data_IF_434862873947
#
_entry.id   IF_434862873947
#
_cell.length_a   1.000
_cell.length_b   1.000
_cell.length_c   1.000
_cell.angle_alpha   90.00
_cell.angle_beta   90.00
_cell.angle_gamma   90.00
#
_symmetry.space_group_name_H-M   'P 1'
#
loop_
_entity.id
_entity.type
_entity.pdbx_description
1 polymer ?
#
# COMPACT_ATOMS: atom_id res chain seq x y z
N UNK A 1 31.85 -52.19 9.97
CA UNK A 1 31.82 -52.45 11.04
C UNK A 1 30.80 -52.24 12.03
N UNK A 2 29.42 -53.06 12.41
CA UNK A 2 29.38 -53.21 13.59
C UNK A 2 28.86 -52.40 14.50
N UNK A 3 27.56 -52.20 15.33
CA UNK A 3 26.55 -52.72 15.59
C UNK A 3 25.63 -52.10 16.12
N UNK A 4 24.53 -52.67 16.04
CA UNK A 4 22.96 -52.26 16.80
C UNK A 4 23.12 -53.15 18.36
N UNK A 5 22.26 -51.88 19.33
CA UNK A 5 21.40 -52.52 20.01
C UNK A 5 19.59 -52.23 19.69
N UNK A 6 18.81 -53.06 20.07
CA UNK A 6 17.36 -53.13 20.28
C UNK A 6 17.65 -53.61 21.57
N UNK A 7 16.71 -53.53 22.40
CA UNK A 7 15.49 -53.89 23.47
C UNK A 7 14.53 -52.90 24.30
N UNK A 8 13.62 -53.25 24.34
CA UNK A 8 12.48 -54.42 24.80
C UNK A 8 12.13 -54.45 25.45
N UNK A 9 10.56 -54.26 25.98
CA UNK A 9 10.00 -54.42 27.04
C UNK A 9 9.20 -54.16 27.64
N UNK A 10 7.38 -54.10 27.40
CA UNK A 10 6.67 -55.07 27.93
C UNK A 10 6.35 -53.92 29.81
N UNK A 11 5.32 -54.05 29.92
CA UNK A 11 3.66 -54.33 29.97
C UNK A 11 3.16 -54.22 31.42
N UNK A 12 2.37 -53.46 31.65
CA UNK A 12 1.20 -53.70 32.56
C UNK A 12 -0.01 -53.20 32.65
N UNK A 13 -1.06 -54.57 32.99
CA UNK A 13 -2.31 -54.21 32.78
C UNK A 13 -2.98 -54.19 34.19
N UNK A 14 -4.15 -53.74 34.76
CA UNK A 14 -4.60 -53.51 35.76
C UNK A 14 -5.38 -52.89 36.51
N UNK A 15 -6.43 -51.94 36.59
CA UNK A 15 -7.63 -52.87 36.99
C UNK A 15 -9.05 -52.47 37.28
N UNK A 16 -10.41 -52.39 37.16
CA UNK A 16 -11.35 -51.85 37.61
C UNK A 16 -11.69 -51.55 38.26
N UNK A 17 -12.53 -50.60 39.25
CA UNK A 17 -13.26 -50.42 40.51
C UNK A 17 -13.89 -49.01 40.44
N UNK A 18 -15.19 -49.07 39.85
CA UNK A 18 -16.43 -48.73 40.32
C UNK A 18 -16.60 -47.53 41.16
N UNK A 19 -17.42 -46.69 40.96
CA UNK A 19 -17.86 -45.89 42.08
C UNK A 19 -18.89 -45.37 41.44
N UNK A 20 -20.82 -45.61 41.61
CA UNK A 20 -21.63 -44.80 41.25
C UNK A 20 -21.78 -43.33 41.96
N UNK A 21 -22.22 -42.58 41.54
CA UNK A 21 -22.17 -40.76 42.55
C UNK A 21 -23.31 -40.28 41.68
N UNK A 22 -24.60 -40.73 42.20
CA UNK A 22 -25.95 -40.19 42.06
C UNK A 22 -25.72 -38.49 42.06
N UNK A 23 -26.09 -37.68 40.42
CA UNK A 23 -26.36 -36.40 40.26
C UNK A 23 -27.66 -36.10 40.68
N UNK A 24 -27.80 -35.31 41.36
CA UNK A 24 -29.06 -35.38 42.07
C UNK A 24 -29.14 -33.67 41.52
N UNK A 25 -30.12 -33.69 40.59
CA UNK A 25 -30.96 -32.25 39.76
C UNK A 25 -30.79 -31.14 40.88
N UNK A 26 -29.70 -30.19 39.89
CA UNK A 26 -30.42 -28.52 39.86
C UNK A 26 -31.26 -28.05 39.16
N UNK A 27 -32.09 -27.17 39.93
CA UNK A 27 -33.00 -26.59 39.05
C UNK A 27 -32.85 -25.61 37.90
N UNK A 28 -34.00 -25.31 37.50
CA UNK A 28 -33.46 -24.28 36.15
C UNK A 28 -33.78 -23.20 36.57
N UNK A 29 -32.73 -21.94 36.58
CA UNK A 29 -32.59 -20.64 36.17
C UNK A 29 -32.69 -20.37 34.90
N UNK A 30 -34.33 -19.26 34.88
CA UNK A 30 -34.22 -18.38 33.06
C UNK A 30 -33.62 -17.81 32.74
N UNK A 31 -32.42 -18.33 32.06
CA UNK A 31 -31.80 -17.43 31.73
C UNK A 31 -32.69 -16.25 30.63
N UNK A 32 -32.78 -15.29 30.78
CA UNK A 32 -33.06 -14.27 30.05
C UNK A 32 -32.34 -14.52 28.34
N UNK A 33 -32.98 -15.14 27.56
CA UNK A 33 -32.39 -15.04 26.10
C UNK A 33 -31.87 -13.49 25.94
N UNK A 34 -31.37 -13.18 25.95
CA UNK A 34 -30.77 -11.37 25.49
C UNK A 34 -30.67 -11.89 23.57
N UNK A 35 -31.46 -11.34 23.08
CA UNK A 35 -31.83 -11.32 21.57
C UNK A 35 -30.15 -11.16 21.24
N UNK A 36 -29.40 -11.54 20.76
CA UNK A 36 -28.36 -10.98 19.59
C UNK A 36 -28.93 -10.03 18.71
N UNK A 37 -28.19 -8.60 19.00
CA UNK A 37 -28.59 -7.83 18.29
C UNK A 37 -28.57 -7.79 16.57
N UNK A 38 -29.79 -7.92 16.06
CA UNK A 38 -29.76 -8.41 14.38
C UNK A 38 -27.80 -7.65 13.85
N UNK A 39 -27.68 -8.32 13.13
CA UNK A 39 -26.44 -7.72 11.98
C UNK A 39 -26.66 -6.30 11.73
N UNK A 40 -25.80 -5.34 11.63
CA UNK A 40 -25.94 -4.03 11.30
C UNK A 40 -26.06 -4.05 9.52
N UNK A 41 -27.44 -3.65 9.11
CA UNK A 41 -27.77 -3.39 7.52
C UNK A 41 -26.01 -3.48 6.70
N UNK A 42 -25.61 -3.96 5.84
CA UNK A 42 -24.98 -4.06 5.05
C UNK A 42 -24.93 -2.61 3.97
N UNK A 43 -23.62 -2.04 4.19
CA UNK A 43 -23.61 -0.65 3.33
C UNK A 43 -24.37 -0.57 2.52
N UNK A 44 -24.92 0.26 2.08
CA UNK A 44 -25.44 0.43 0.60
C UNK A 44 -24.33 0.31 0.11
N UNK A 45 -24.76 -0.62 -1.54
CA UNK A 45 -23.99 -0.41 -2.58
C UNK A 45 -23.52 0.98 -2.96
N UNK A 46 -22.03 1.78 -3.16
CA UNK A 46 -21.61 2.52 -2.95
C UNK A 46 -21.54 2.64 -4.61
N UNK A 47 -22.37 3.88 -5.01
CA UNK A 47 -22.27 4.19 -6.32
C UNK A 47 -21.14 4.33 -7.02
N UNK A 48 -20.90 3.74 -8.07
CA UNK A 48 -19.37 3.20 -9.07
C UNK A 48 -19.19 4.72 -9.30
N UNK A 49 -17.67 5.30 -8.54
CA UNK A 49 -16.80 6.14 -9.38
C UNK A 49 -15.97 6.08 -10.52
N UNK A 50 -15.77 7.23 -11.66
CA UNK A 50 -14.54 7.13 -12.56
C UNK A 50 -13.75 8.60 -12.09
N UNK A 51 -13.21 7.91 -12.56
CA UNK A 51 -12.05 9.35 -12.95
C UNK A 51 -12.10 9.74 -14.66
N UNK A 52 -11.77 10.71 -14.87
CA UNK A 52 -11.87 12.05 -15.71
C UNK A 52 -10.47 11.46 -17.13
N UNK A 53 -9.39 11.46 -15.88
CA UNK A 53 -7.92 11.99 -16.43
C UNK A 53 -7.09 10.50 -15.06
N UNK A 54 -5.87 10.29 -15.73
CA UNK A 54 -4.93 9.55 -15.16
C UNK A 54 -4.51 10.42 -13.70
N UNK A 55 -4.23 10.08 -12.32
CA UNK A 55 -4.06 10.07 -11.12
C UNK A 55 -2.43 9.97 -10.85
N UNK A 56 -1.28 10.15 -10.58
CA UNK A 56 0.08 10.73 -10.45
C UNK A 56 0.00 10.93 -8.44
N UNK A 57 0.49 9.97 -7.81
CA UNK A 57 0.78 10.15 -6.45
C UNK A 57 2.78 10.34 -7.09
N UNK A 58 2.94 11.57 -6.49
CA UNK A 58 4.59 11.88 -6.23
C UNK A 58 4.83 11.97 -4.77
N UNK A 59 6.00 12.21 -4.73
CA UNK A 59 6.97 12.43 -3.40
C UNK A 59 7.77 11.72 -2.63
N UNK A 60 8.72 11.63 -1.66
CA UNK A 60 9.61 11.01 -1.38
C UNK A 60 8.88 9.68 -0.66
N UNK A 61 10.40 9.00 -1.01
CA UNK A 61 10.05 7.19 -0.13
C UNK A 61 9.24 7.32 0.96
N UNK A 62 8.71 6.64 1.50
CA UNK A 62 7.63 6.43 2.65
C UNK A 62 6.59 7.56 3.20
N UNK A 63 6.24 8.19 1.96
CA UNK A 63 5.30 9.28 1.94
C UNK A 63 3.63 8.28 1.72
N UNK A 64 4.25 7.12 1.72
CA UNK A 64 2.79 5.81 1.43
C UNK A 64 2.01 5.83 0.29
N UNK A 65 2.31 6.41 -0.70
CA UNK A 65 2.09 6.55 -1.79
C UNK A 65 1.07 5.12 -2.56
N UNK A 66 2.03 4.21 -2.28
CA UNK A 66 1.22 2.92 -3.10
C UNK A 66 0.07 2.24 -2.12
N UNK A 67 0.27 2.78 -0.90
CA UNK A 67 -0.72 2.25 0.21
C UNK A 67 -2.10 3.39 0.27
N UNK A 68 -1.94 4.68 -0.19
CA UNK A 68 -2.92 5.44 -0.56
C UNK A 68 -3.83 5.31 -1.79
N UNK A 69 -2.95 4.98 -3.04
CA UNK A 69 -3.22 5.14 -3.92
C UNK A 69 -4.39 3.37 -4.11
N UNK A 70 -3.55 2.64 -3.58
CA UNK A 70 -4.27 0.98 -3.19
C UNK A 70 -5.91 1.45 -2.44
N UNK A 71 -6.11 1.87 -1.41
CA UNK A 71 -6.85 2.36 -0.66
C UNK A 71 -7.77 3.03 -0.86
N UNK A 72 -7.10 4.09 -1.92
CA UNK A 72 -8.78 4.98 -2.58
C UNK A 72 -8.92 4.24 -3.34
N UNK A 73 -8.12 3.70 -4.15
CA UNK A 73 -8.54 2.45 -5.34
C UNK A 73 -9.99 1.85 -4.92
N UNK A 74 -9.59 1.30 -3.78
CA UNK A 74 -11.10 0.10 -2.93
C UNK A 74 -11.96 0.81 -2.58
N UNK A 75 -12.36 2.52 -2.20
CA UNK A 75 -13.36 3.16 -1.64
C UNK A 75 -14.09 3.82 -2.45
N UNK A 76 -13.07 3.50 -3.85
CA UNK A 76 -13.99 4.72 -4.91
C UNK A 76 -14.19 3.36 -6.35
N UNK A 77 -13.83 1.92 -6.36
CA UNK A 77 -13.89 1.12 -6.99
C UNK A 77 -13.20 1.64 -8.48
N UNK A 78 -11.50 2.12 -8.71
CA UNK A 78 -11.14 2.65 -9.28
C UNK A 78 -9.90 1.82 -9.50
N UNK A 79 -9.42 1.92 -10.73
CA UNK A 79 -7.91 0.87 -10.84
C UNK A 79 -6.99 1.72 -10.48
N UNK A 80 -5.86 0.76 -9.91
CA UNK A 80 -4.61 1.40 -9.77
C UNK A 80 -3.43 0.65 -10.06
N UNK A 81 -2.52 1.09 -10.02
CA UNK A 81 -1.14 0.73 -10.26
C UNK A 81 -0.06 1.21 -9.56
N UNK A 82 1.11 0.32 -9.08
CA UNK A 82 1.97 0.76 -9.01
C UNK A 82 3.42 0.79 -9.49
N UNK A 83 4.07 1.99 -10.17
CA UNK A 83 4.76 1.94 -11.70
C UNK A 83 6.25 1.20 -11.36
N UNK A 84 6.57 1.12 -10.36
CA UNK A 84 7.95 0.09 -9.98
C UNK A 84 7.19 -1.43 -10.18
N UNK A 85 6.10 -1.67 -10.05
CA UNK A 85 5.40 -3.50 -9.99
C UNK A 85 5.60 -3.42 -11.58
N UNK A 86 4.87 -2.28 -12.20
CA UNK A 86 4.25 -2.25 -13.88
C UNK A 86 6.04 -2.70 -14.31
N UNK A 87 6.56 -1.49 -14.11
CA UNK A 87 8.04 -1.37 -14.75
C UNK A 87 8.57 -2.84 -14.68
N UNK A 88 9.12 -3.56 -13.72
CA UNK A 88 9.20 -4.99 -13.13
C UNK A 88 8.85 -6.01 -13.95
N UNK A 89 7.51 -6.11 -14.20
CA UNK A 89 6.36 -7.07 -15.18
C UNK A 89 7.09 -7.00 -16.50
N UNK A 90 6.93 -5.49 -16.77
CA UNK A 90 7.19 -5.14 -18.00
C UNK A 90 8.48 -5.65 -19.00
N UNK A 91 9.56 -5.17 -18.01
CA UNK A 91 10.64 -5.65 -18.20
C UNK A 91 11.44 -7.06 -17.94
N UNK A 92 10.27 -7.59 -16.92
CA UNK A 92 10.60 -9.33 -16.57
C UNK A 92 12.10 -9.37 -15.64
N UNK A 93 12.11 -8.19 -15.23
CA UNK A 93 14.08 -7.89 -14.49
C UNK A 93 13.48 -7.08 -13.14
N UNK A 94 13.76 -6.97 -12.16
CA UNK A 94 13.69 -6.35 -10.97
C UNK A 94 14.72 -5.07 -10.86
N UNK A 95 13.92 -3.72 -10.42
CA UNK A 95 14.42 -2.71 -10.57
C UNK A 95 15.84 -2.10 -10.00
N UNK A 96 16.23 -3.35 -8.98
CA UNK A 96 17.34 -3.29 -8.10
C UNK A 96 18.77 -4.00 -9.31
N UNK A 97 17.84 -5.13 -10.10
CA UNK A 97 19.03 -6.02 -11.16
C UNK A 97 18.78 -4.97 -12.28
N UNK A 98 17.96 -3.93 -12.92
CA UNK A 98 18.45 -2.90 -14.19
C UNK A 98 19.44 -2.42 -13.33
N UNK A 99 18.99 -1.58 -12.14
CA UNK A 99 20.41 -0.71 -11.88
C UNK A 99 21.74 -1.08 -11.42
N UNK A 100 22.28 -2.42 -11.12
CA UNK A 100 23.28 -3.10 -10.52
C UNK A 100 23.51 -3.25 -12.56
N UNK A 101 23.04 -3.79 -13.20
CA UNK A 101 23.37 -4.25 -14.33
C UNK A 101 23.54 -3.31 -15.57
N UNK A 102 22.79 -2.09 -15.71
CA UNK A 102 22.24 -1.51 -16.61
C UNK A 102 22.85 0.04 -16.16
N UNK A 103 22.65 0.18 -15.20
CA UNK A 103 22.63 1.59 -14.71
C UNK A 103 21.93 2.44 -14.24
N UNK A 104 21.83 3.71 -13.73
CA UNK A 104 21.31 4.47 -12.88
C UNK A 104 20.43 5.12 -15.11
N UNK A 105 21.01 5.43 -15.57
CA UNK A 105 20.65 6.49 -16.60
C UNK A 105 19.80 5.48 -17.73
N UNK A 106 20.26 4.02 -17.78
CA UNK A 106 19.27 3.09 -18.41
C UNK A 106 17.91 2.82 -17.78
N UNK A 107 17.99 2.64 -16.32
CA UNK A 107 16.93 2.69 -15.38
C UNK A 107 15.78 4.14 -15.81
N UNK A 108 16.41 4.97 -15.79
CA UNK A 108 15.70 6.22 -16.32
C UNK A 108 14.55 6.24 -17.21
N UNK A 109 15.56 5.96 -18.35
CA UNK A 109 15.12 5.66 -19.90
C UNK A 109 13.67 4.62 -19.75
N UNK A 110 14.11 3.64 -19.12
CA UNK A 110 12.76 2.81 -18.80
C UNK A 110 11.54 3.59 -17.60
N UNK A 111 12.04 3.87 -16.90
CA UNK A 111 11.20 4.87 -16.15
C UNK A 111 10.13 5.87 -16.49
N UNK A 112 10.56 6.76 -18.06
CA UNK A 112 10.17 7.33 -18.55
C UNK A 112 9.23 7.32 -19.66
N UNK A 113 9.67 5.66 -20.11
CA UNK A 113 8.43 5.38 -21.04
C UNK A 113 7.61 4.37 -20.41
N UNK A 114 7.80 4.39 -19.49
CA UNK A 114 6.64 3.29 -18.70
C UNK A 114 5.80 4.51 -17.78
N UNK A 115 6.27 5.67 -17.54
CA UNK A 115 5.47 6.82 -17.05
C UNK A 115 4.40 7.45 -18.64
N UNK A 116 4.97 7.42 -19.33
CA UNK A 116 4.12 7.76 -20.78
C UNK A 116 3.10 6.77 -21.38
N UNK A 117 3.67 5.86 -21.02
CA UNK A 117 2.58 4.34 -21.14
C UNK A 117 1.49 4.56 -20.25
N UNK A 118 1.87 4.68 -19.21
CA UNK A 118 0.72 4.91 -18.16
C UNK A 118 -0.11 5.93 -17.93
N UNK A 119 0.40 7.32 -18.79
CA UNK A 119 -0.37 8.20 -19.13
C UNK A 119 -1.46 8.50 -19.85
N UNK A 120 -0.92 7.48 -21.20
CA UNK A 120 -2.03 7.32 -22.18
C UNK A 120 -3.38 6.19 -21.86
N UNK A 121 -3.04 5.64 -20.91
CA UNK A 121 -4.05 4.32 -20.80
C UNK A 121 -5.44 5.22 -19.85
N UNK A 122 -6.15 4.26 -19.85
CA UNK A 122 -7.46 4.67 -19.16
C UNK A 122 -7.16 5.34 -17.86
N UNK A 123 -8.13 6.06 -17.45
CA UNK A 123 -8.05 6.92 -16.42
C UNK A 123 -7.64 5.76 -15.09
N UNK A 124 -6.38 5.85 -14.41
CA UNK A 124 -6.70 4.75 -13.18
C UNK A 124 -5.61 5.80 -11.90
N UNK A 125 -5.03 5.60 -11.13
CA UNK A 125 -4.20 5.96 -9.85
C UNK A 125 -2.87 5.62 -10.33
N UNK A 126 -1.63 6.16 -10.36
CA UNK A 126 -0.26 5.72 -10.42
C UNK A 126 0.58 6.14 -9.21
N UNK A 127 0.95 5.39 -8.42
CA UNK A 127 1.83 5.42 -7.19
C UNK A 127 3.36 5.52 -8.33
N UNK A 128 3.52 6.17 -8.66
CA UNK A 128 5.50 6.76 -8.65
C UNK A 128 6.21 6.63 -7.99
N UNK A 129 7.39 5.88 -9.03
CA UNK A 129 8.38 5.91 -7.93
C UNK A 129 9.22 7.33 -7.41
N UNK A 130 9.65 7.51 -6.70
CA UNK A 130 10.40 8.62 -5.61
C UNK A 130 10.97 9.86 -6.35
N UNK A 131 12.23 8.70 -7.45
CA UNK A 131 12.74 9.64 -8.21
C UNK A 131 12.30 9.66 -9.34
N UNK A 132 10.94 9.58 -9.71
CA UNK A 132 10.05 10.14 -11.21
C UNK A 132 10.02 11.53 -11.77
N UNK A 133 10.39 12.18 -10.51
CA UNK A 133 10.70 13.93 -11.06
C UNK A 133 12.15 14.39 -11.59
N UNK A 134 12.68 13.49 -11.15
CA UNK A 134 14.36 13.88 -11.42
C UNK A 134 14.57 14.33 -12.75
N UNK A 135 14.05 13.78 -13.99
CA UNK A 135 13.96 13.87 -15.59
C UNK A 135 12.64 15.05 -15.60
N UNK A 136 13.36 16.32 -16.43
CA UNK A 136 12.46 17.06 -16.87
C UNK A 136 11.32 16.80 -17.81
N UNK A 137 11.24 15.88 -18.36
CA UNK A 137 11.21 14.88 -19.88
C UNK A 137 9.55 14.16 -18.62
N UNK A 138 10.10 13.88 -17.61
CA UNK A 138 9.19 13.06 -16.76
C UNK A 138 8.01 13.72 -16.30
N UNK A 139 8.28 15.29 -15.91
CA UNK A 139 8.13 16.25 -14.93
C UNK A 139 7.06 16.93 -16.31
N UNK A 140 7.44 17.20 -17.26
CA UNK A 140 6.19 17.27 -18.61
C UNK A 140 5.24 16.36 -18.65
N UNK A 141 5.61 14.98 -19.08
CA UNK A 141 4.44 14.16 -18.92
C UNK A 141 3.80 13.84 -17.78
N UNK A 142 4.37 14.02 -16.60
CA UNK A 142 3.55 13.70 -15.55
C UNK A 142 2.29 15.48 -15.13
N UNK A 143 2.66 16.62 -15.90
CA UNK A 143 1.53 18.31 -15.67
C UNK A 143 0.77 17.82 -16.81
N UNK A 144 0.73 17.11 -18.40
CA UNK A 144 0.36 16.96 -19.10
C UNK A 144 -0.40 15.91 -19.54
N UNK A 145 -0.23 14.82 -18.41
CA UNK A 145 -0.72 13.32 -18.86
C UNK A 145 -1.80 13.31 -18.01
N UNK A 146 -2.03 13.85 -16.78
CA UNK A 146 -2.58 13.56 -15.45
C UNK A 146 -2.75 14.61 -14.53
N UNK A 147 -3.53 14.48 -13.62
CA UNK A 147 -3.51 15.20 -12.04
C UNK A 147 -2.79 14.66 -11.28
N UNK A 148 -2.20 15.32 -10.90
CA UNK A 148 -0.52 15.31 -9.66
C UNK A 148 -1.12 15.76 -8.41
N UNK A 149 -1.20 14.30 -7.55
CA UNK A 149 -1.00 14.26 -6.23
C UNK A 149 0.32 14.16 -4.98
N UNK A 150 0.60 15.61 -4.47
CA UNK A 150 2.03 15.01 -3.81
C UNK A 150 2.06 14.48 -2.58
N UNK A 151 2.23 13.98 -2.34
CA UNK A 151 2.01 13.31 -0.82
C UNK A 151 3.76 13.79 -0.06
N UNK A 152 3.20 15.05 0.76
CA UNK A 152 4.26 15.37 1.14
C UNK A 152 4.63 15.05 2.41
N UNK A 153 5.87 14.58 2.91
CA UNK A 153 6.33 13.85 4.04
C UNK A 153 7.91 14.19 4.60
N UNK A 154 8.27 14.59 5.60
CA UNK A 154 9.39 15.05 5.76
C UNK A 154 10.42 13.77 5.95
N UNK A 155 11.46 13.28 6.06
CA UNK A 155 12.98 12.45 5.55
C UNK A 155 12.59 12.02 7.37
N UNK A 156 12.33 12.53 8.33
CA UNK A 156 12.36 12.03 9.65
C UNK A 156 10.85 11.22 9.52
N UNK A 157 9.88 11.47 8.91
CA UNK A 157 8.49 10.70 9.39
C UNK A 157 8.48 9.91 8.46
N UNK A 158 9.44 10.11 6.77
CA UNK A 158 9.45 8.59 6.58
C UNK A 158 10.33 7.27 6.76
N UNK A 159 11.29 7.88 7.48
CA UNK A 159 12.16 7.11 8.24
C UNK A 159 11.56 6.13 9.19
N UNK A 160 10.95 6.94 10.23
CA UNK A 160 9.77 6.39 11.08
C UNK A 160 8.82 4.98 10.62
N UNK A 161 7.73 5.21 9.63
CA UNK A 161 7.47 4.59 8.60
C UNK A 161 7.82 3.50 7.88
N UNK A 162 9.29 3.41 7.75
CA UNK A 162 10.31 2.06 7.18
C UNK A 162 10.18 1.10 8.01
N UNK A 163 9.33 0.27 8.49
CA UNK A 163 9.91 -0.80 9.26
C UNK A 163 11.30 -1.63 8.76
N UNK A 164 11.49 -1.49 7.56
CA UNK A 164 12.83 -2.63 6.89
C UNK A 164 13.80 -1.83 6.15
N UNK A 165 14.46 -1.05 6.72
CA UNK A 165 15.89 -0.42 6.18
C UNK A 165 16.77 -1.46 5.78
N UNK A 166 16.67 -2.65 5.05
CA UNK A 166 18.04 -2.96 4.80
C UNK A 166 17.47 -2.97 3.20
N UNK A 167 16.51 -3.23 2.85
CA UNK A 167 16.26 -3.11 1.81
C UNK A 167 15.80 -1.44 0.90
N UNK A 168 16.17 -0.71 2.02
CA UNK A 168 16.09 0.92 1.70
C UNK A 168 17.27 1.10 1.90
N UNK A 169 18.50 1.58 1.05
CA UNK A 169 20.13 1.55 1.39
C UNK A 169 20.01 3.46 1.78
N UNK A 170 18.93 3.84 0.97
CA UNK A 170 18.71 5.66 1.62
C UNK A 170 18.30 5.94 2.79
N UNK A 171 17.91 5.08 3.83
CA UNK A 171 17.47 5.32 5.33
C UNK A 171 19.10 4.75 6.40
N UNK A 172 19.88 4.18 5.60
CA UNK A 172 21.12 3.64 6.60
C UNK A 172 21.81 4.48 6.99
N UNK A 173 21.78 6.11 6.11
CA UNK A 173 22.15 7.45 6.31
C UNK A 173 20.65 8.28 6.67
N UNK A 174 20.26 8.84 7.53
CA UNK A 174 18.99 9.74 7.63
C UNK A 174 19.53 10.92 7.19
N UNK A 175 20.90 11.64 7.80
CA UNK A 175 21.58 12.86 7.10
C UNK A 175 21.60 13.16 5.36
N UNK A 176 21.84 12.01 4.90
CA UNK A 176 21.68 12.15 3.41
C UNK A 176 20.21 12.17 2.79
N UNK A 177 19.31 11.04 3.84
CA UNK A 177 17.75 11.05 2.78
C UNK A 177 17.27 12.62 3.02
N UNK A 178 17.61 13.35 4.88
CA UNK A 178 17.30 14.63 4.52
C UNK A 178 17.33 15.49 3.30
N UNK A 179 19.02 15.59 3.14
CA UNK A 179 19.48 16.16 2.35
C UNK A 179 18.94 16.18 0.86
N UNK A 180 18.53 14.69 0.17
CA UNK A 180 17.75 14.69 -1.23
C UNK A 180 16.30 15.02 -0.88
N UNK A 181 15.77 14.48 0.26
CA UNK A 181 14.31 15.38 0.72
C UNK A 181 14.02 16.80 0.32
N UNK A 182 15.53 17.42 0.47
CA UNK A 182 14.96 18.55 0.81
C UNK A 182 15.44 19.50 -0.90
N UNK A 183 16.69 18.62 -1.45
CA UNK A 183 17.03 18.35 -3.28
C UNK A 183 15.62 18.60 -3.75
N UNK A 184 14.66 17.48 -3.60
CA UNK A 184 13.88 16.90 -4.49
C UNK A 184 12.24 17.65 -4.10
N UNK A 185 11.97 18.61 -3.19
CA UNK A 185 10.99 19.08 -2.41
C UNK A 185 10.69 20.03 -3.56
N UNK A 186 11.22 21.40 -4.24
CA UNK A 186 10.82 21.80 -5.12
C UNK A 186 10.30 21.57 -6.70
N UNK A 187 10.90 20.45 -6.81
CA UNK A 187 10.76 19.87 -8.03
C UNK A 187 9.42 18.41 -7.91
N UNK A 188 9.26 18.34 -6.50
CA UNK A 188 7.61 17.69 -6.27
C UNK A 188 6.61 18.65 -6.40
N UNK A 189 6.60 20.14 -5.64
CA UNK A 189 5.72 21.06 -5.72
C UNK A 189 5.94 22.01 -6.89
N UNK A 190 6.53 21.91 -7.82
CA UNK A 190 6.46 22.50 -9.15
C UNK A 190 5.67 21.48 -10.02
N UNK A 191 5.69 19.76 -9.87
CA UNK A 191 4.75 19.61 -10.88
C UNK A 191 3.46 18.98 -9.78
N UNK A 192 2.99 19.67 -9.01
CA UNK A 192 1.82 19.15 -8.23
C UNK A 192 0.72 19.91 -8.40
N UNK A 193 -0.78 19.20 -8.84
CA UNK A 193 -1.77 20.22 -8.82
C UNK A 193 -2.58 20.20 -7.58
N UNK A 194 -2.18 19.20 -6.15
CA UNK A 194 -2.94 19.50 -5.43
C UNK A 194 -1.60 18.88 -4.09
N UNK A 195 -0.96 19.62 -2.99
CA UNK A 195 -0.13 19.21 -2.14
C UNK A 195 -0.92 18.25 -1.10
N UNK A 196 -1.06 17.27 -0.31
CA UNK A 196 -1.35 16.90 1.08
C UNK A 196 -0.26 16.31 1.69
N UNK A 197 -0.48 17.36 2.85
CA UNK A 197 0.46 16.80 4.22
C UNK A 197 0.02 15.61 4.97
N UNK A 198 1.35 14.65 4.91
CA UNK A 198 0.67 12.99 5.00
C UNK A 198 1.25 13.40 6.94
N UNK A 199 1.96 14.02 7.37
CA UNK A 199 2.38 14.40 9.06
C UNK A 199 1.12 13.65 9.96
N UNK A 200 1.32 12.57 10.75
CA UNK A 200 0.50 12.36 12.16
C UNK A 200 -0.92 11.48 11.46
N UNK A 201 -1.06 11.24 10.08
CA UNK A 201 -2.25 10.89 9.58
C UNK A 201 -2.26 9.71 9.25
N UNK A 202 -2.72 9.00 9.47
CA UNK A 202 -3.24 7.42 8.86
C UNK A 202 -3.29 7.28 7.46
N UNK A 203 -2.90 6.42 6.85
CA UNK A 203 -3.39 5.74 5.03
C UNK A 203 -4.82 6.27 5.25
N UNK A 204 -5.68 5.80 5.84
CA UNK A 204 -7.39 6.09 5.62
C UNK A 204 -7.47 7.53 5.50
N UNK A 205 -7.33 7.89 6.33
CA UNK A 205 -7.59 9.84 6.38
C UNK A 205 -6.71 10.76 5.47
N UNK A 206 -5.54 10.18 4.83
CA UNK A 206 -4.87 10.66 4.01
C UNK A 206 -5.95 10.35 2.58
N UNK A 207 -6.56 9.16 2.60
CA UNK A 207 -7.23 8.59 1.10
C UNK A 207 -8.32 9.23 1.03
N UNK A 208 -8.78 9.99 2.08
CA UNK A 208 -10.58 10.50 2.39
C UNK A 208 -10.15 12.07 1.53
N UNK A 209 -8.84 12.32 2.47
CA UNK A 209 -8.52 14.02 1.85
C UNK A 209 -8.48 13.76 0.24
N UNK A 210 -7.40 13.03 0.12
CA UNK A 210 -7.64 12.95 -1.57
C UNK A 210 -8.70 12.46 -2.45
N UNK A 211 -9.56 11.82 -1.95
CA UNK A 211 -10.92 11.64 -2.75
C UNK A 211 -11.82 12.97 -2.44
N UNK A 212 -11.73 13.82 -1.27
CA UNK A 212 -12.65 15.10 -1.35
C UNK A 212 -11.95 15.89 -2.62
N UNK A 213 -10.58 16.35 -2.59
CA UNK A 213 -9.66 17.13 -3.61
C UNK A 213 -9.96 16.39 -4.85
N UNK A 214 -9.94 15.40 -5.27
CA UNK A 214 -10.28 14.88 -6.59
C UNK A 214 -11.26 15.15 -7.11
N UNK A 215 -13.00 15.12 -6.31
CA UNK A 215 -14.45 15.23 -6.43
C UNK A 215 -13.94 16.80 -5.94
N UNK A 216 -13.65 17.65 -5.72
CA UNK A 216 -13.59 19.04 -6.12
C UNK A 216 -13.01 19.65 -7.18
N UNK A 217 -12.57 18.95 -7.65
CA UNK A 217 -11.05 19.40 -9.13
C UNK A 217 -11.64 18.79 -10.19
N UNK A 218 -12.61 17.93 -9.97
CA UNK A 218 -13.88 17.14 -11.32
C UNK A 218 -12.73 16.46 -11.78
N UNK A 219 -12.03 15.40 -10.89
CA UNK A 219 -10.86 14.63 -11.46
C UNK A 219 -11.71 12.96 -11.13
N UNK A 220 -12.67 12.93 -10.35
CA UNK A 220 -13.17 12.17 -9.45
C UNK A 220 -14.49 12.29 -9.39
N UNK A 221 -15.43 11.86 -10.06
CA UNK A 221 -16.99 11.91 -10.67
C UNK A 221 -17.33 10.45 -10.45
N UNK A 222 -18.97 10.56 -10.01
CA UNK A 222 -19.81 9.60 -9.69
C UNK A 222 -20.29 9.25 -10.78
N UNK A 223 -20.44 8.58 -11.79
CA UNK A 223 -21.01 7.49 -12.71
C UNK A 223 -22.47 8.00 -13.35
N UNK A 224 -22.26 8.35 -14.37
CA UNK A 224 -24.14 8.76 -14.35
C UNK A 224 -24.85 7.35 -14.80
N UNK A 225 -26.29 7.19 -13.94
CA UNK A 225 -26.70 6.32 -14.05
C UNK A 225 -27.49 6.41 -15.69
#
# INVERSE_FOLDING_TARGET
MSRRKRRGGTGGRGGAAGASGTWARAAARGGRGGARPAPAPAPAPREPMELTRPVFFVGFMGAGKTSVARRLARICSVASVDMDTYLERREDRRVKDIFAEDGEDAFRAIETDVLAELAAKDPLLVSCGGGVILREENRAILREGGFVVYLRVTADEAASRISDTSSRPLFQDLAAARARCEERLPLYEAVADVTVDTAGKGVAAIAREVQRLLEKEGVLCRQPR
#
